data_IF_127721180674
#
_entry.id   IF_127721180674
#
_cell.length_a   1.000
_cell.length_b   1.000
_cell.length_c   1.000
_cell.angle_alpha   90.00
_cell.angle_beta   90.00
_cell.angle_gamma   90.00
#
_symmetry.space_group_name_H-M   'P 1'
#
loop_
_entity.id
_entity.type
_entity.pdbx_description
1 polymer ?
#
# COMPACT_ATOMS: atom_id res chain seq x y z
N UNK A 1 -5.15 -28.11 -1.27
CA UNK A 1 -3.95 -27.16 -1.59
C UNK A 1 -4.20 -25.98 -0.42
N UNK A 2 -3.14 -25.87 0.59
CA UNK A 2 -3.16 -24.92 1.41
C UNK A 2 -2.46 -23.69 0.75
N UNK A 3 -3.40 -22.64 0.59
CA UNK A 3 -3.15 -21.25 0.32
C UNK A 3 -1.42 -20.79 0.83
N UNK A 4 -0.60 -20.71 0.24
CA UNK A 4 0.25 -19.84 1.52
C UNK A 4 0.30 -18.62 2.08
N UNK A 5 -0.53 -18.48 2.78
CA UNK A 5 -0.77 -17.42 3.28
C UNK A 5 0.92 -16.26 3.55
N UNK A 6 1.98 -17.47 4.20
CA UNK A 6 3.33 -16.42 4.10
C UNK A 6 3.58 -15.98 3.23
N UNK A 7 3.12 -16.03 1.66
CA UNK A 7 3.86 -15.30 0.51
C UNK A 7 3.06 -14.21 0.51
N UNK A 8 1.38 -14.14 0.89
CA UNK A 8 0.68 -13.00 0.85
C UNK A 8 1.61 -11.95 2.18
N UNK A 9 2.12 -12.26 3.35
CA UNK A 9 2.49 -11.18 4.24
C UNK A 9 3.95 -11.15 3.64
N UNK A 10 4.69 -11.60 3.04
CA UNK A 10 5.69 -11.12 2.20
C UNK A 10 5.49 -10.00 1.23
N UNK A 11 4.55 -10.34 0.68
CA UNK A 11 3.98 -9.44 -0.61
C UNK A 11 3.55 -7.66 0.35
N UNK A 12 2.68 -8.24 1.30
CA UNK A 12 2.70 -7.39 2.36
C UNK A 12 3.26 -6.32 2.79
N UNK A 13 4.44 -6.64 3.21
CA UNK A 13 5.73 -6.17 4.06
C UNK A 13 6.65 -5.57 2.71
N UNK A 14 6.79 -5.84 1.86
CA UNK A 14 7.51 -5.30 0.67
C UNK A 14 6.61 -3.93 0.44
N UNK A 15 5.15 -3.87 0.06
CA UNK A 15 4.41 -2.71 -0.23
C UNK A 15 4.52 -1.69 1.29
N UNK A 16 4.58 -2.61 1.95
CA UNK A 16 5.09 -1.47 3.34
C UNK A 16 6.13 -0.23 2.94
N UNK A 17 7.60 -1.57 2.86
CA UNK A 17 8.45 -0.90 2.40
C UNK A 17 8.80 -0.07 1.52
N UNK A 18 8.18 -0.12 0.34
CA UNK A 18 7.52 0.33 -0.41
C UNK A 18 7.45 2.03 -0.39
N UNK A 19 6.36 1.89 0.21
CA UNK A 19 5.29 2.95 1.17
C UNK A 19 6.12 3.87 2.05
N UNK A 20 6.68 3.31 2.57
CA UNK A 20 7.87 3.83 3.64
C UNK A 20 8.80 4.79 2.80
N UNK A 21 9.81 4.43 1.71
CA UNK A 21 10.37 4.69 0.67
C UNK A 21 10.14 5.44 -0.20
N UNK A 22 8.70 5.95 -0.32
CA UNK A 22 7.91 6.75 -1.18
C UNK A 22 7.56 7.88 -0.39
N UNK A 23 7.42 7.42 1.17
CA UNK A 23 6.93 9.01 2.01
C UNK A 23 8.32 9.71 2.02
N UNK A 24 9.51 8.91 2.16
CA UNK A 24 10.15 10.15 2.01
C UNK A 24 10.68 10.44 0.71
N UNK A 25 10.46 9.83 -0.71
CA UNK A 25 10.50 10.55 -1.63
C UNK A 25 9.35 11.83 -1.74
N UNK A 26 8.03 11.57 -1.22
CA UNK A 26 7.13 12.25 -1.01
C UNK A 26 7.41 13.96 -0.10
N UNK A 27 7.92 13.34 0.90
CA UNK A 27 8.38 14.57 1.62
C UNK A 27 9.92 15.64 1.12
N UNK A 28 10.49 14.58 0.26
CA UNK A 28 11.93 15.45 -0.72
C UNK A 28 10.96 16.17 -1.44
N UNK A 29 10.11 15.61 -2.47
CA UNK A 29 9.69 16.53 -3.49
C UNK A 29 8.85 17.44 -2.57
N UNK A 30 8.39 17.21 -1.55
CA UNK A 30 7.33 18.66 -0.73
C UNK A 30 8.16 19.51 -0.55
N UNK A 31 9.24 19.09 0.37
CA UNK A 31 10.06 20.03 0.95
C UNK A 31 11.44 20.76 0.04
N UNK A 32 12.18 19.68 -0.44
CA UNK A 32 13.74 19.90 -0.97
C UNK A 32 12.81 20.27 -2.52
N UNK A 33 12.18 20.63 -3.06
CA UNK A 33 12.10 21.30 -4.80
C UNK A 33 11.20 22.43 -4.64
N UNK A 34 11.34 23.23 -3.19
CA UNK A 34 10.97 24.64 -3.22
C UNK A 34 11.87 25.45 -3.55
N UNK A 35 11.84 26.09 -5.21
CA UNK A 35 12.32 26.55 -5.85
C UNK A 35 11.88 28.29 -5.85
N UNK A 36 12.16 29.20 -5.11
CA UNK A 36 11.67 30.61 -4.99
C UNK A 36 11.97 31.11 -6.59
N UNK A 37 10.56 32.05 -6.92
CA UNK A 37 11.08 32.84 -8.26
C UNK A 37 12.14 33.85 -8.38
N UNK A 38 12.32 34.29 -7.41
CA UNK A 38 13.94 34.90 -7.46
C UNK A 38 14.84 34.46 -7.66
N UNK A 39 14.44 32.69 -7.39
CA UNK A 39 15.72 31.81 -7.80
C UNK A 39 15.69 31.66 -9.38
N UNK A 40 14.83 31.90 -9.73
CA UNK A 40 14.83 32.09 -11.78
C UNK A 40 15.39 32.76 -12.65
N UNK A 41 15.68 34.02 -12.23
CA UNK A 41 15.50 35.37 -12.12
C UNK A 41 15.40 36.45 -11.65
N UNK A 42 15.75 37.12 -12.05
CA UNK A 42 14.48 39.00 -12.02
C UNK A 42 14.14 39.51 -13.01
N UNK A 43 12.78 39.40 -12.87
CA UNK A 43 11.95 39.88 -14.09
C UNK A 43 11.96 40.37 -15.09
N UNK A 44 13.01 41.54 -14.32
CA UNK A 44 13.27 42.43 -15.31
C UNK A 44 14.96 42.38 -15.87
N UNK A 45 15.36 41.32 -15.94
CA UNK A 45 16.62 40.99 -16.75
C UNK A 45 16.16 39.33 -17.26
N UNK A 46 15.47 38.96 -17.15
CA UNK A 46 14.90 37.14 -18.42
C UNK A 46 13.09 37.62 -17.93
N UNK A 47 12.67 37.81 -18.65
CA UNK A 47 11.17 38.22 -18.80
C UNK A 47 10.30 36.33 -18.74
N UNK A 48 11.23 35.61 -19.22
CA UNK A 48 10.69 34.22 -19.26
C UNK A 48 10.50 33.24 -18.04
N UNK A 49 11.11 34.17 -16.97
CA UNK A 49 11.52 33.70 -15.22
C UNK A 49 10.02 33.21 -15.01
N UNK A 50 9.28 34.58 -15.56
CA UNK A 50 7.59 33.93 -14.78
C UNK A 50 7.22 32.74 -15.34
N UNK A 51 7.28 32.25 -16.72
CA UNK A 51 7.32 31.00 -17.15
C UNK A 51 7.82 29.85 -16.95
N UNK A 52 8.95 30.01 -16.45
CA UNK A 52 10.03 28.90 -16.12
C UNK A 52 9.32 28.53 -14.64
N UNK A 53 9.27 29.64 -13.76
CA UNK A 53 8.78 29.14 -12.45
C UNK A 53 6.95 28.92 -12.52
N UNK A 54 6.69 29.00 -13.29
CA UNK A 54 5.47 28.65 -13.98
C UNK A 54 5.46 27.11 -13.61
N UNK A 55 6.28 26.88 -14.66
CA UNK A 55 6.31 25.26 -15.48
C UNK A 55 7.04 24.55 -14.15
N UNK A 56 7.50 24.89 -13.63
CA UNK A 56 8.92 24.33 -12.14
C UNK A 56 7.66 23.96 -11.28
N UNK A 57 6.49 24.54 -11.47
CA UNK A 57 5.68 24.74 -10.09
C UNK A 57 4.53 23.12 -10.54
N UNK A 58 4.05 23.85 -11.82
CA UNK A 58 3.32 22.33 -12.63
C UNK A 58 3.88 21.34 -12.31
N UNK A 59 5.33 20.90 -12.67
CA UNK A 59 5.99 20.01 -12.81
C UNK A 59 6.05 19.36 -11.25
N UNK A 60 6.15 20.09 -10.35
CA UNK A 60 6.27 19.76 -8.80
C UNK A 60 4.39 19.50 -8.42
N UNK A 61 3.39 19.89 -9.12
CA UNK A 61 2.44 19.29 -9.23
C UNK A 61 2.01 18.14 -8.93
N UNK A 62 2.71 17.78 -10.51
CA UNK A 62 1.74 16.81 -11.14
C UNK A 62 3.04 15.40 -10.03
N UNK A 63 4.55 15.92 -9.87
CA UNK A 63 5.03 14.76 -9.06
C UNK A 63 4.32 14.57 -7.52
N UNK A 64 3.73 15.44 -6.90
CA UNK A 64 2.86 15.39 -5.98
C UNK A 64 1.44 14.24 -5.85
N UNK A 65 1.16 15.15 -7.07
CA UNK A 65 -0.17 14.35 -7.46
C UNK A 65 -0.02 12.72 -7.92
N UNK A 66 1.22 11.96 -8.49
CA UNK A 66 2.13 10.68 -9.08
C UNK A 66 1.73 10.16 -7.54
N UNK A 67 3.11 10.61 -6.34
CA UNK A 67 3.32 10.34 -5.18
C UNK A 67 1.80 9.79 -4.28
N UNK A 68 1.14 10.71 -4.68
CA UNK A 68 -0.29 10.40 -3.54
C UNK A 68 -0.98 9.38 -4.45
N UNK A 69 -1.17 9.31 -6.23
CA UNK A 69 -1.76 7.82 -6.29
C UNK A 69 -1.43 7.24 -6.42
N UNK A 70 -0.07 6.48 -6.11
CA UNK A 70 1.07 5.65 -5.88
C UNK A 70 0.78 5.02 -4.25
N UNK A 71 0.38 6.13 -3.14
CA UNK A 71 0.39 5.50 -2.24
C UNK A 71 -1.45 5.25 -1.93
N UNK A 72 -2.24 5.72 -2.37
CA UNK A 72 -3.45 5.30 -2.45
C UNK A 72 -3.83 4.02 -2.78
N UNK A 73 -2.82 3.68 -4.02
CA UNK A 73 -2.78 2.43 -4.55
C UNK A 73 -2.09 0.78 -3.75
N UNK A 74 -1.47 1.51 -2.91
CA UNK A 74 -0.23 0.84 -1.98
C UNK A 74 -1.67 0.40 -0.55
N UNK A 75 -2.19 1.24 -0.23
CA UNK A 75 -2.99 0.95 0.91
C UNK A 75 -4.43 0.18 0.29
N UNK A 76 -4.68 0.80 -1.02
CA UNK A 76 -5.84 0.13 -1.13
C UNK A 76 -5.59 -1.35 -1.51
N UNK A 77 -4.40 -1.96 -2.25
CA UNK A 77 -3.77 -2.79 -2.07
C UNK A 77 -3.68 -3.80 -0.38
N UNK A 78 -2.81 -2.91 0.43
CA UNK A 78 -2.65 -3.78 1.54
C UNK A 78 -3.94 -3.98 2.13
N UNK A 79 -5.07 -3.32 2.31
CA UNK A 79 -6.29 -3.75 2.72
C UNK A 79 -7.01 -4.30 1.74
N UNK A 80 -6.91 -4.68 0.48
CA UNK A 80 -7.84 -5.56 0.09
C UNK A 80 -6.71 -6.93 0.39
N UNK A 81 -5.69 -7.08 0.42
CA UNK A 81 -5.41 -8.30 1.02
C UNK A 81 -5.09 -8.68 2.27
N UNK A 82 -5.15 -7.84 3.02
CA UNK A 82 -5.54 -8.12 4.24
C UNK A 82 -6.60 -9.18 4.45
N UNK A 83 -7.91 -8.11 4.01
CA UNK A 83 -9.50 -8.76 3.70
C UNK A 83 -9.35 -10.26 3.37
N UNK A 84 -8.44 -10.07 2.13
CA UNK A 84 -8.41 -11.91 1.62
C UNK A 84 -7.64 -12.77 1.92
N UNK A 85 -6.67 -11.96 3.12
CA UNK A 85 -6.08 -13.41 4.50
C UNK A 85 -6.88 -13.77 5.29
N UNK A 86 -8.08 -12.61 5.69
CA UNK A 86 -8.86 -12.78 7.03
C UNK A 86 -9.92 -13.86 6.16
N UNK A 87 -10.15 -13.35 5.09
CA UNK A 87 -11.40 -14.99 5.00
C UNK A 87 -10.81 -16.00 4.59
N UNK A 88 -9.65 -16.15 4.00
CA UNK A 88 -8.65 -17.33 3.92
C UNK A 88 -8.28 -18.06 5.25
N UNK A 89 -8.09 -17.64 6.21
CA UNK A 89 -7.93 -17.68 7.81
C UNK A 89 -9.10 -18.31 8.47
N UNK A 90 -10.37 -17.48 8.19
CA UNK A 90 -11.94 -17.50 8.74
C UNK A 90 -11.98 -19.14 8.23
N UNK A 91 -11.79 -19.38 6.77
CA UNK A 91 -12.13 -21.01 5.73
C UNK A 91 -11.46 -21.86 6.53
N UNK A 92 -10.19 -21.51 7.25
CA UNK A 92 -9.92 -22.81 7.32
C UNK A 92 -9.84 -23.30 8.74
N UNK A 93 -10.20 -22.38 9.60
CA UNK A 93 -11.03 -22.33 11.01
C UNK A 93 -12.17 -22.81 10.78
N UNK A 94 -13.12 -22.58 9.76
CA UNK A 94 -14.25 -23.23 10.11
C UNK A 94 -14.11 -24.94 9.43
N UNK A 95 -13.04 -24.96 8.47
CA UNK A 95 -13.24 -26.40 7.39
C UNK A 95 -12.23 -27.37 8.94
N UNK A 96 -11.37 -26.95 9.86
CA UNK A 96 -10.94 -27.12 11.03
C UNK A 96 -12.34 -27.83 12.05
N UNK A 97 -12.76 -27.16 12.25
CA UNK A 97 -13.48 -27.15 13.18
C UNK A 97 -14.82 -28.46 12.75
N UNK A 98 -14.98 -28.14 11.42
CA UNK A 98 -15.63 -29.20 10.57
C UNK A 98 -15.63 -30.38 10.76
N UNK A 99 -14.00 -30.27 10.29
CA UNK A 99 -13.43 -31.51 10.47
C UNK A 99 -12.92 -32.29 12.00
N UNK A 100 -12.77 -31.37 12.69
CA UNK A 100 -12.70 -32.11 14.16
C UNK A 100 -13.81 -32.37 14.70
N UNK A 101 -15.06 -32.04 14.46
CA UNK A 101 -16.14 -32.04 14.96
C UNK A 101 -16.80 -33.86 14.41
N UNK A 102 -16.09 -34.99 13.98
CA UNK A 102 -17.14 -36.26 13.37
C UNK A 102 -16.17 -37.12 14.14
N UNK A 103 -14.79 -36.96 14.90
CA UNK A 103 -14.58 -37.62 15.35
C UNK A 103 -14.92 -37.99 17.44
N UNK A 104 -16.39 -38.19 17.63
CA UNK A 104 -16.61 -38.82 18.78
C UNK A 104 -17.87 -39.50 19.01
N UNK A 105 -17.39 -40.86 19.72
CA UNK A 105 -18.09 -41.83 20.35
C UNK A 105 -19.37 -42.80 19.27
N UNK A 106 -18.58 -43.89 19.24
CA UNK A 106 -19.40 -45.30 18.75
C UNK A 106 -19.57 -45.43 20.41
N UNK A 107 -20.60 -45.16 21.09
CA UNK A 107 -20.66 -45.69 22.90
C UNK A 107 -21.25 -47.64 22.26
N UNK A 108 -20.37 -48.38 22.35
CA UNK A 108 -21.13 -49.74 21.89
C UNK A 108 -22.06 -50.63 23.55
N UNK A 109 -22.82 -49.90 23.22
CA UNK A 109 -23.96 -50.62 24.57
C UNK A 109 -25.05 -51.53 23.66
N UNK A 110 -24.58 -52.68 23.02
CA UNK A 110 -25.03 -53.96 22.66
C UNK A 110 -24.24 -55.20 22.87
N UNK A 111 -24.25 -56.66 23.96
CA UNK A 111 -25.46 -57.10 24.32
C UNK A 111 -24.91 -57.92 25.67
N UNK A 112 -26.15 -58.32 26.39
CA UNK A 112 -26.36 -59.08 27.41
C UNK A 112 -25.50 -60.09 26.98
#
# INVERSE_FOLDING_TARGET
MRVDLSALDEVIRKLWTLLDDMDKAGQTSRYNTEITMAAFGNNCTFLEAGDLFSAHKEAKSDLEGAIKGLHDLIDRFGKSTSKVKDKYTEQEYANKNQMGGGGGSSDGEFAR
#
